data_IF_337942744877
#
_entry.id   IF_337942744877
#
_cell.length_a   1.000
_cell.length_b   1.000
_cell.length_c   1.000
_cell.angle_alpha   90.00
_cell.angle_beta   90.00
_cell.angle_gamma   90.00
#
_symmetry.space_group_name_H-M   'P 1'
#
loop_
_entity.id
_entity.type
_entity.pdbx_description
1 polymer ?
#
# COMPACT_ATOMS: atom_id res chain seq x y z
N UNK A 1 12.93 1.20 12.55
CA UNK A 1 12.11 0.23 13.48
C UNK A 1 12.48 0.23 14.91
N UNK A 2 12.40 0.70 15.77
CA UNK A 2 12.97 0.84 17.05
C UNK A 2 12.31 0.28 17.80
N UNK A 3 13.46 -1.02 18.71
CA UNK A 3 13.56 -1.92 18.93
C UNK A 3 13.11 -1.72 20.88
N UNK A 4 12.66 -3.22 21.25
CA UNK A 4 11.99 -2.55 22.71
C UNK A 4 13.52 -1.77 23.70
N UNK A 5 14.65 -1.90 23.52
CA UNK A 5 15.74 -1.26 24.04
C UNK A 5 16.28 -0.06 23.57
N UNK A 6 15.45 0.72 22.54
CA UNK A 6 15.21 1.73 22.49
C UNK A 6 16.69 2.23 20.69
N UNK A 7 16.92 1.05 20.39
CA UNK A 7 17.66 1.12 19.45
C UNK A 7 16.81 1.20 17.67
N UNK A 8 17.18 2.07 16.95
CA UNK A 8 16.84 2.17 15.76
C UNK A 8 17.49 1.60 14.61
N UNK A 9 16.68 0.54 14.21
CA UNK A 9 17.40 -1.00 13.32
C UNK A 9 16.87 -0.52 11.83
N UNK A 10 17.43 -0.42 10.51
CA UNK A 10 17.10 -0.04 9.43
C UNK A 10 16.68 -1.99 8.59
N UNK A 11 17.04 -2.68 9.45
CA UNK A 11 16.61 -4.05 8.69
C UNK A 11 16.21 -4.95 9.41
N UNK A 12 15.50 -5.82 9.23
CA UNK A 12 15.12 -7.17 9.91
C UNK A 12 15.76 -8.86 9.45
N UNK A 13 16.27 -9.44 10.44
CA UNK A 13 16.38 -10.75 9.90
C UNK A 13 15.60 -11.68 9.29
N UNK A 14 15.08 -11.79 8.01
CA UNK A 14 13.68 -12.50 7.72
C UNK A 14 14.27 -14.46 7.58
N UNK A 15 13.69 -15.38 8.45
CA UNK A 15 14.48 -16.92 7.97
C UNK A 15 14.10 -17.59 7.02
N UNK A 16 14.35 -18.55 6.69
CA UNK A 16 13.84 -18.93 6.07
C UNK A 16 12.57 -19.99 5.73
N UNK A 17 11.37 -19.70 4.98
CA UNK A 17 10.35 -20.33 5.71
C UNK A 17 9.53 -19.65 6.29
N UNK A 18 9.50 -17.96 6.52
CA UNK A 18 9.02 -17.45 7.35
C UNK A 18 7.80 -17.12 6.43
N UNK A 19 6.78 -16.63 6.64
CA UNK A 19 5.43 -16.33 6.00
C UNK A 19 5.50 -14.89 5.95
N UNK A 20 5.60 -14.15 4.89
CA UNK A 20 5.30 -12.73 4.81
C UNK A 20 4.05 -12.75 4.22
N UNK A 21 3.32 -11.42 4.64
CA UNK A 21 2.09 -10.62 4.23
C UNK A 21 2.04 -8.99 4.09
N UNK A 22 1.53 -8.95 3.25
CA UNK A 22 1.32 -7.37 2.90
C UNK A 22 -0.35 -7.17 3.50
N UNK A 23 -0.40 -6.31 4.37
CA UNK A 23 -1.74 -6.00 5.46
C UNK A 23 -2.39 -5.06 4.25
N UNK A 24 -2.61 -5.43 3.05
CA UNK A 24 -3.43 -4.50 1.87
C UNK A 24 -4.54 -3.82 2.55
N UNK A 25 -5.48 -3.90 3.10
CA UNK A 25 -6.68 -3.66 3.36
C UNK A 25 -5.86 -2.26 4.53
N UNK A 26 -5.43 -2.36 5.38
CA UNK A 26 -4.44 -1.43 6.29
C UNK A 26 -3.53 -0.69 5.56
N UNK A 27 -2.78 -0.78 4.58
CA UNK A 27 -2.49 0.08 3.54
C UNK A 27 -3.17 0.86 2.79
N UNK A 28 -4.24 0.43 2.25
CA UNK A 28 -5.28 1.06 1.56
C UNK A 28 -5.74 2.61 2.01
N UNK A 29 -6.18 2.35 3.26
CA UNK A 29 -6.91 2.96 4.43
C UNK A 29 -5.60 3.64 5.33
N UNK A 30 -4.50 3.26 4.99
CA UNK A 30 -3.72 4.33 6.34
C UNK A 30 -3.52 5.98 5.99
N UNK A 31 -4.08 6.72 7.50
CA UNK A 31 -4.29 8.10 7.41
C UNK A 31 -2.75 8.46 7.19
N UNK A 32 -1.84 8.06 7.38
CA UNK A 32 -0.53 8.00 7.42
C UNK A 32 0.03 8.06 6.03
N UNK A 33 -0.79 7.18 4.60
CA UNK A 33 -0.86 7.43 3.33
C UNK A 33 -1.54 8.05 2.57
N UNK A 34 -2.78 8.24 2.99
CA UNK A 34 -3.93 8.37 2.23
C UNK A 34 -4.43 9.66 3.00
N UNK A 35 -4.36 10.46 4.36
CA UNK A 35 -4.90 11.67 4.70
C UNK A 35 -5.77 10.93 5.97
N UNK A 36 -6.33 11.98 6.46
CA UNK A 36 -7.66 11.84 7.52
C UNK A 36 -8.87 11.40 6.58
N UNK A 37 -8.58 11.56 5.48
CA UNK A 37 -10.36 10.82 4.74
C UNK A 37 -9.92 9.46 4.15
N UNK A 38 -8.54 8.73 4.79
CA UNK A 38 -8.24 7.36 4.38
C UNK A 38 -9.62 6.49 4.21
N UNK A 39 -10.28 6.82 5.30
CA UNK A 39 -12.04 6.09 5.74
C UNK A 39 -12.85 5.93 4.86
N UNK A 40 -13.14 6.96 4.38
CA UNK A 40 -14.22 7.96 3.69
C UNK A 40 -14.36 7.29 1.97
N UNK A 41 -15.31 7.04 1.85
CA UNK A 41 -15.17 6.66 0.41
C UNK A 41 -15.93 7.58 -0.30
N UNK A 42 -14.85 8.11 -1.04
CA UNK A 42 -14.35 9.33 -1.76
C UNK A 42 -14.07 9.33 -3.22
N UNK A 43 -14.58 8.99 -4.17
CA UNK A 43 -14.50 8.67 -5.38
C UNK A 43 -14.02 9.80 -5.95
N UNK A 44 -14.09 10.79 -5.97
CA UNK A 44 -13.58 12.21 -6.37
C UNK A 44 -12.35 12.30 -6.34
N UNK A 45 -11.26 11.41 -5.37
CA UNK A 45 -9.98 11.20 -5.40
C UNK A 45 -9.12 10.57 -6.71
N UNK A 46 -9.96 10.17 -7.48
CA UNK A 46 -9.55 9.48 -8.52
C UNK A 46 -9.85 10.47 -10.12
N UNK A 47 -11.10 11.14 -9.59
CA UNK A 47 -12.07 11.71 -11.22
C UNK A 47 -11.43 13.04 -11.27
N UNK A 48 -10.94 13.64 -9.63
CA UNK A 48 -10.89 14.78 -10.12
C UNK A 48 -9.25 14.94 -10.91
N UNK A 49 -8.81 15.69 -11.75
CA UNK A 49 -7.14 15.88 -12.63
C UNK A 49 -6.16 16.47 -11.78
N UNK A 50 -6.24 16.18 -10.39
CA UNK A 50 -5.41 16.43 -9.22
C UNK A 50 -4.33 15.92 -9.18
N UNK A 51 -3.24 15.95 -9.50
CA UNK A 51 -2.25 14.91 -10.28
C UNK A 51 -1.55 14.59 -8.30
N UNK A 52 -2.17 14.87 -7.54
CA UNK A 52 -1.61 14.61 -6.13
C UNK A 52 -2.33 13.82 -5.29
N UNK A 53 -1.95 12.63 -5.30
CA UNK A 53 -3.02 11.63 -4.89
C UNK A 53 -1.86 11.20 -3.18
N UNK A 54 -2.30 11.51 -2.34
CA UNK A 54 -1.15 11.70 -0.56
C UNK A 54 -0.50 10.57 -0.59
N UNK A 55 -0.78 8.91 -1.64
CA UNK A 55 -0.20 7.55 -1.20
C UNK A 55 0.65 7.19 -2.42
N UNK A 56 1.86 8.60 -2.52
CA UNK A 56 2.65 8.36 -3.75
C UNK A 56 4.10 7.29 -3.82
N UNK A 57 3.90 7.13 -2.61
CA UNK A 57 4.62 5.45 -2.18
C UNK A 57 4.49 4.50 -2.92
N UNK A 58 3.38 4.26 -2.89
CA UNK A 58 2.72 3.14 -3.81
C UNK A 58 2.68 2.84 -5.14
N UNK A 59 3.36 2.15 -5.48
CA UNK A 59 3.34 1.91 -7.03
C UNK A 59 2.37 1.23 -7.69
N UNK A 60 1.69 0.44 -6.91
CA UNK A 60 0.16 0.24 -7.39
C UNK A 60 -0.95 0.36 -8.13
N UNK A 61 -1.58 0.25 -8.67
CA UNK A 61 -2.82 0.50 -9.85
C UNK A 61 -3.03 1.81 -9.09
N UNK A 62 -3.36 3.05 -9.70
CA UNK A 62 -3.93 4.28 -8.58
C UNK A 62 -3.22 4.30 -7.21
N UNK A 63 -1.96 3.83 -7.12
CA UNK A 63 -1.32 4.44 -5.61
C UNK A 63 -2.14 3.00 -5.10
N UNK A 64 -2.79 2.15 -5.16
CA UNK A 64 -3.71 1.13 -4.57
C UNK A 64 -3.03 -0.37 -4.90
N UNK A 65 -3.03 -1.29 -3.71
CA UNK A 65 -2.27 -2.45 -3.72
C UNK A 65 -3.01 -3.45 -3.92
N UNK A 66 -4.38 -3.20 -4.63
CA UNK A 66 -5.87 -4.15 -4.64
C UNK A 66 -5.24 -5.17 -5.36
N UNK A 67 -4.15 -4.90 -6.43
CA UNK A 67 -3.77 -6.49 -7.58
C UNK A 67 -2.12 -6.87 -6.88
N UNK A 68 -1.93 -6.29 -5.72
CA UNK A 68 -0.59 -6.22 -5.45
C UNK A 68 0.09 -5.38 -6.15
N UNK A 69 1.70 -5.91 -6.04
CA UNK A 69 2.64 -5.06 -6.76
C UNK A 69 3.64 -6.14 -7.48
N UNK A 70 4.27 -5.77 -8.33
CA UNK A 70 6.09 -6.30 -8.30
C UNK A 70 5.96 -8.04 -9.25
N UNK A 71 6.65 -9.18 -8.80
CA UNK A 71 6.99 -10.10 -9.67
C UNK A 71 5.24 -11.32 -9.32
N UNK A 72 4.46 -10.98 -8.04
CA UNK A 72 3.06 -11.78 -7.50
C UNK A 72 2.16 -10.52 -7.92
N UNK A 73 2.27 -9.75 -8.76
CA UNK A 73 1.16 -8.79 -9.09
C UNK A 73 0.04 -9.98 -9.73
N UNK A 74 -1.55 -9.26 -9.36
CA UNK A 74 -2.83 -9.99 -9.98
C UNK A 74 -2.58 -10.32 -11.37
N UNK A 75 -2.59 -11.69 -12.26
CA UNK A 75 -2.90 -11.62 -13.61
C UNK A 75 -3.89 -11.51 -14.14
N UNK A 76 -4.75 -11.37 -12.98
CA UNK A 76 -6.51 -10.66 -13.64
C UNK A 76 -6.48 -9.09 -13.49
N UNK A 77 -5.40 -8.42 -13.18
CA UNK A 77 -5.72 -6.89 -13.15
C UNK A 77 -6.06 -6.30 -14.43
N UNK A 78 -5.90 -6.53 -15.74
CA UNK A 78 -5.63 -6.17 -16.99
C UNK A 78 -7.52 -6.10 -17.47
N UNK A 79 -8.08 -7.90 -17.09
CA UNK A 79 -9.24 -8.46 -17.49
C UNK A 79 -10.17 -7.48 -16.83
N UNK A 80 -10.15 -7.28 -15.04
CA UNK A 80 -10.81 -6.68 -14.13
C UNK A 80 -10.98 -4.83 -14.54
N UNK A 81 -10.06 -4.59 -14.74
CA UNK A 81 -10.18 -3.16 -15.36
C UNK A 81 -10.35 -2.59 -16.74
N UNK A 82 -10.66 -3.58 -17.68
CA UNK A 82 -11.22 -3.50 -18.99
C UNK A 82 -12.73 -3.16 -19.01
#
# INVERSE_FOLDING_TARGET
VVTPSGETISSIAVVKGSVISAPIWCINRSEALWGPDAKEFKPERWLEAKKDVPAKELQGHHHLLTFHDGPRTCLGKSFTLA
#
